data_IF_588451652516
#
_entry.id   IF_588451652516
#
_cell.length_a   1.000
_cell.length_b   1.000
_cell.length_c   1.000
_cell.angle_alpha   90.00
_cell.angle_beta   90.00
_cell.angle_gamma   90.00
#
_symmetry.space_group_name_H-M   'P 1'
#
loop_
_entity.id
_entity.type
_entity.pdbx_description
1 polymer ?
#
# COMPACT_ATOMS: atom_id res chain seq x y z
N UNK A 1 15.05 -19.24 1.55
CA UNK A 1 13.93 -19.33 1.22
C UNK A 1 12.81 -18.02 1.53
N UNK A 2 13.69 -16.96 1.39
CA UNK A 2 12.97 -15.63 2.01
C UNK A 2 12.36 -14.78 0.59
N UNK A 3 11.59 -14.19 0.67
CA UNK A 3 10.91 -12.85 -0.15
C UNK A 3 10.65 -13.45 -1.78
N UNK A 4 10.03 -14.55 -1.54
CA UNK A 4 9.64 -14.93 -3.36
C UNK A 4 8.48 -14.34 -4.01
N UNK A 5 7.52 -13.20 -3.05
CA UNK A 5 6.56 -12.58 -3.34
C UNK A 5 6.87 -11.12 -3.08
N UNK A 6 7.82 -10.35 -2.90
CA UNK A 6 7.81 -9.05 -3.06
C UNK A 6 8.72 -8.19 -3.47
N UNK A 7 7.79 -7.69 -4.33
CA UNK A 7 7.53 -6.83 -5.40
C UNK A 7 8.13 -5.65 -5.01
N UNK A 8 9.24 -4.32 -5.64
CA UNK A 8 9.14 -3.16 -5.33
C UNK A 8 8.09 -2.36 -5.86
N UNK A 9 7.40 -1.36 -5.65
CA UNK A 9 6.71 -0.30 -6.13
C UNK A 9 7.43 1.13 -6.19
N UNK A 10 7.78 1.78 -6.99
CA UNK A 10 7.81 3.41 -7.19
C UNK A 10 7.08 4.14 -8.09
N UNK A 11 6.78 4.91 -6.63
CA UNK A 11 5.54 5.86 -7.28
C UNK A 11 6.14 7.33 -7.70
N UNK A 12 5.58 8.02 -8.56
CA UNK A 12 5.77 9.10 -8.51
C UNK A 12 4.43 10.07 -8.38
N UNK A 13 4.83 10.64 -7.00
CA UNK A 13 3.89 11.81 -6.53
C UNK A 13 4.51 13.33 -5.81
N UNK A 14 3.53 14.21 -5.96
CA UNK A 14 3.85 15.60 -5.14
C UNK A 14 4.89 15.27 -4.23
N UNK A 15 5.26 16.49 -3.93
CA UNK A 15 6.17 16.46 -2.57
C UNK A 15 5.17 17.08 -1.42
N UNK A 16 3.62 17.49 -1.50
CA UNK A 16 2.56 17.89 -0.22
C UNK A 16 2.06 16.62 -0.18
N UNK A 17 1.76 15.57 -0.99
CA UNK A 17 0.96 14.25 -1.09
C UNK A 17 2.33 12.97 -0.31
N UNK A 18 3.72 13.25 -0.64
CA UNK A 18 4.70 12.53 0.12
C UNK A 18 4.28 12.82 1.98
N UNK A 19 4.53 14.07 1.85
CA UNK A 19 4.70 14.66 3.41
C UNK A 19 3.19 14.50 3.79
N UNK A 20 1.57 14.62 3.72
CA UNK A 20 0.78 14.00 4.00
C UNK A 20 0.68 12.56 4.20
N UNK A 21 0.87 11.24 3.56
CA UNK A 21 1.45 10.25 3.29
C UNK A 21 1.91 9.87 4.88
N UNK A 22 3.35 10.39 4.70
CA UNK A 22 4.14 10.33 5.95
C UNK A 22 3.92 11.16 6.94
N UNK A 23 2.99 12.01 7.28
CA UNK A 23 2.37 12.17 8.55
C UNK A 23 1.53 11.55 8.90
N UNK A 24 0.00 10.98 7.96
CA UNK A 24 -0.58 9.73 8.15
C UNK A 24 -0.38 8.10 9.01
N UNK A 25 1.10 8.07 8.40
CA UNK A 25 1.97 6.64 8.76
C UNK A 25 2.50 7.02 10.20
N UNK A 26 2.87 8.19 10.11
CA UNK A 26 3.09 8.80 12.00
C UNK A 26 2.54 8.42 12.70
N UNK A 27 1.11 8.90 12.29
CA UNK A 27 0.06 9.38 13.68
C UNK A 27 -0.46 7.91 13.99
N UNK A 28 -0.78 6.92 12.77
CA UNK A 28 -0.77 5.69 13.32
C UNK A 28 0.21 4.67 13.70
N UNK A 29 1.38 5.15 13.46
CA UNK A 29 2.72 4.17 14.40
C UNK A 29 2.65 3.50 13.34
N UNK A 30 2.69 3.23 12.05
CA UNK A 30 2.88 2.49 11.33
C UNK A 30 4.14 3.10 10.00
N UNK A 31 4.75 2.60 8.82
CA UNK A 31 5.36 2.66 8.26
C UNK A 31 4.66 3.11 6.79
N UNK A 32 5.04 3.98 6.50
CA UNK A 32 4.41 4.50 4.63
C UNK A 32 4.25 2.81 3.54
N UNK A 33 5.32 2.22 3.54
CA UNK A 33 5.12 1.07 3.07
C UNK A 33 3.47 -0.03 3.28
N UNK A 34 3.48 0.05 4.93
CA UNK A 34 2.28 -0.65 5.59
C UNK A 34 0.72 -0.01 5.75
N UNK A 35 1.43 1.42 5.17
CA UNK A 35 -0.02 2.31 5.37
C UNK A 35 -0.50 2.31 3.70
N UNK A 36 0.49 2.17 2.75
CA UNK A 36 0.39 1.94 1.44
C UNK A 36 -0.15 0.40 1.04
N UNK A 37 0.72 -0.40 1.72
CA UNK A 37 0.13 -1.91 1.29
C UNK A 37 -1.54 -2.20 2.22
N UNK A 38 -1.93 -1.58 3.18
CA UNK A 38 -3.24 -1.44 3.85
C UNK A 38 -4.30 -1.15 3.13
N UNK A 39 -3.82 0.17 2.15
CA UNK A 39 -4.74 1.13 1.26
C UNK A 39 -4.68 0.29 -0.21
N UNK A 40 -4.16 -0.53 -0.67
CA UNK A 40 -3.98 -1.63 -1.90
C UNK A 40 -4.00 -2.47 -1.66
N UNK A 41 -4.42 -2.72 -0.44
CA UNK A 41 -4.69 -4.55 -0.07
C UNK A 41 -6.24 -4.40 0.24
N UNK A 42 -7.23 -3.05 0.37
CA UNK A 42 -8.26 -2.93 0.57
C UNK A 42 -9.09 -2.48 -0.81
N UNK A 43 -8.23 -1.84 -1.41
CA UNK A 43 -8.60 -1.58 -3.11
C UNK A 43 -8.69 -2.71 -4.03
N UNK A 44 -7.94 -3.48 -3.96
CA UNK A 44 -7.53 -4.74 -4.96
C UNK A 44 -7.58 -5.90 -3.59
N UNK A 45 -8.68 -6.65 -3.39
CA UNK A 45 -8.96 -7.32 -2.07
C UNK A 45 -8.28 -8.79 -3.09
N UNK A 46 -7.51 -9.48 -2.52
CA UNK A 46 -7.79 -11.05 -3.36
C UNK A 46 -8.53 -11.67 -3.60
N UNK A 47 -9.83 -11.77 -2.87
CA UNK A 47 -10.69 -12.22 -3.51
C UNK A 47 -12.19 -11.62 -3.47
N UNK A 48 -11.83 -10.56 -4.25
CA UNK A 48 -12.89 -10.05 -4.91
C UNK A 48 -13.03 -11.54 -6.07
N UNK A 49 -14.36 -11.96 -5.79
CA UNK A 49 -15.08 -12.50 -6.23
C UNK A 49 -15.16 -13.53 -7.55
N UNK A 50 -14.44 -14.23 -7.90
CA UNK A 50 -14.82 -14.56 -8.98
C UNK A 50 -16.43 -14.26 -9.96
N UNK A 51 -16.81 -13.59 -10.13
CA UNK A 51 -17.81 -13.30 -10.71
C UNK A 51 -17.45 -14.03 -12.31
N UNK A 52 -17.67 -15.41 -12.44
CA UNK A 52 -17.83 -16.38 -12.97
C UNK A 52 -19.17 -16.40 -13.34
N UNK A 53 -19.88 -16.39 -14.50
CA UNK A 53 -19.86 -15.97 -16.18
C UNK A 53 -19.98 -14.90 -16.12
#
# INVERSE_FOLDING_TARGET
>A
KGDLYTARLTLDITPAMRARIKVSAFTQGVTVADLLRGLLEREFPEHRRENTP
#
